data_IF_020283116579
#
_entry.id   IF_020283116579
#
_cell.length_a   1.000
_cell.length_b   1.000
_cell.length_c   1.000
_cell.angle_alpha   90.00
_cell.angle_beta   90.00
_cell.angle_gamma   90.00
#
_symmetry.space_group_name_H-M   'P 1'
#
loop_
_entity.id
_entity.type
_entity.pdbx_description
1 polymer ?
#
# COMPACT_ATOMS: atom_id res chain seq x y z
N UNK A 1 24.72 12.76 1.58
CA UNK A 1 23.55 12.63 1.38
C UNK A 1 23.10 11.46 0.59
N UNK A 2 21.61 10.89 0.66
CA UNK A 2 21.23 9.67 1.12
C UNK A 2 20.63 9.32 2.31
N UNK A 3 19.30 8.79 2.25
CA UNK A 3 18.14 8.69 1.13
C UNK A 3 16.60 8.78 1.92
N UNK A 4 15.78 9.98 1.45
CA UNK A 4 15.00 9.99 1.52
C UNK A 4 14.20 10.56 0.76
N UNK A 5 14.41 10.08 -0.59
CA UNK A 5 13.51 10.28 -1.52
C UNK A 5 12.87 8.91 -2.35
N UNK A 6 12.79 8.06 -1.80
CA UNK A 6 12.63 6.59 -2.78
C UNK A 6 10.71 6.74 -2.52
N UNK A 7 10.35 7.35 -1.47
CA UNK A 7 8.57 7.33 -1.25
C UNK A 7 8.20 8.01 -2.33
N UNK A 8 8.01 9.14 -2.14
CA UNK A 8 7.97 10.36 -3.02
C UNK A 8 7.48 9.76 -4.22
N UNK A 9 8.52 9.63 -5.36
CA UNK A 9 8.31 8.97 -6.52
C UNK A 9 7.03 7.67 -6.76
N UNK A 10 7.43 7.13 -6.06
CA UNK A 10 6.92 5.44 -5.81
C UNK A 10 5.81 5.38 -5.85
N UNK A 11 4.98 6.26 -4.99
CA UNK A 11 3.41 6.52 -5.03
C UNK A 11 2.57 6.95 -5.97
N UNK A 12 3.59 8.24 -7.11
CA UNK A 12 3.31 8.63 -8.51
C UNK A 12 3.18 7.79 -9.36
N UNK A 13 3.95 6.08 -9.14
CA UNK A 13 3.77 5.14 -10.16
C UNK A 13 2.74 4.18 -9.72
N UNK A 14 2.08 4.66 -8.82
CA UNK A 14 1.06 3.34 -8.39
C UNK A 14 -0.43 3.54 -9.14
N UNK A 15 -1.16 2.82 -10.08
CA UNK A 15 -2.16 3.36 -10.20
C UNK A 15 -3.36 3.76 -8.87
N UNK A 16 -4.43 4.02 -10.02
CA UNK A 16 -5.31 4.58 -8.79
C UNK A 16 -6.14 4.03 -7.70
N UNK A 17 -6.45 2.49 -8.41
CA UNK A 17 -6.95 1.26 -7.40
C UNK A 17 -5.76 0.85 -6.70
N UNK A 18 -4.09 0.71 -6.84
CA UNK A 18 -3.34 0.32 -5.76
C UNK A 18 -3.32 1.93 -4.90
N UNK A 19 -3.31 3.06 -4.94
CA UNK A 19 -3.16 4.17 -4.37
C UNK A 19 -4.68 4.14 -3.23
N UNK A 20 -5.39 3.82 -3.64
CA UNK A 20 -6.91 3.62 -3.09
C UNK A 20 -7.09 2.21 -1.89
N UNK A 21 -6.20 1.07 -2.15
CA UNK A 21 -5.85 0.07 -1.58
C UNK A 21 -4.77 0.72 -0.50
N UNK A 22 -3.71 1.31 -0.64
CA UNK A 22 -2.63 2.04 0.05
C UNK A 22 -3.37 3.13 1.34
N UNK A 23 -4.16 4.31 0.79
CA UNK A 23 -4.63 5.07 1.91
C UNK A 23 -5.63 4.42 2.61
N UNK A 24 -6.34 3.14 2.27
CA UNK A 24 -7.05 2.41 3.34
C UNK A 24 -6.53 1.58 4.34
N UNK A 25 -5.47 1.14 4.03
CA UNK A 25 -4.45 0.85 4.78
C UNK A 25 -3.86 1.52 5.93
N UNK A 26 -3.24 2.81 5.15
CA UNK A 26 -3.04 4.27 6.41
C UNK A 26 -4.27 4.15 7.26
N UNK A 27 -5.30 3.83 7.01
CA UNK A 27 -6.42 4.15 7.98
C UNK A 27 -6.42 3.06 8.33
N UNK A 28 -5.50 2.17 8.74
CA UNK A 28 -5.90 0.93 9.65
C UNK A 28 -6.86 0.38 9.59
N UNK A 29 -7.12 0.09 8.01
CA UNK A 29 -8.18 -0.85 7.28
C UNK A 29 -8.10 -2.50 7.66
N UNK A 30 -8.61 -3.24 7.65
CA UNK A 30 -7.98 -4.82 7.65
C UNK A 30 -8.41 -4.87 6.41
N UNK A 31 -7.81 -6.00 5.70
CA UNK A 31 -7.24 -6.45 4.40
C UNK A 31 -9.01 -6.92 3.67
N UNK A 32 -10.16 -7.28 5.05
CA UNK A 32 -11.52 -7.45 4.60
C UNK A 32 -12.42 -6.41 4.92
N UNK A 33 -12.15 -5.02 5.27
CA UNK A 33 -12.65 -4.23 5.05
C UNK A 33 -12.51 -3.79 3.94
N UNK A 34 -10.94 -3.71 3.50
CA UNK A 34 -10.57 -3.03 2.22
C UNK A 34 -11.08 -3.56 1.02
N UNK A 35 -11.40 -4.85 1.47
CA UNK A 35 -11.75 -5.70 0.29
C UNK A 35 -13.46 -5.20 0.20
N UNK A 36 -14.23 -5.39 0.91
CA UNK A 36 -15.35 -4.80 1.24
C UNK A 36 -15.57 -3.16 0.71
N UNK A 37 -15.04 -2.25 0.27
CA UNK A 37 -14.94 -1.28 0.13
C UNK A 37 -14.68 -0.92 -1.16
N UNK A 38 -13.60 -1.72 -1.60
CA UNK A 38 -13.11 -1.53 -3.22
C UNK A 38 -14.00 -2.73 -4.06
N UNK A 39 -15.34 -3.44 -3.44
CA UNK A 39 -15.65 -4.99 -3.69
C UNK A 39 -14.73 -5.73 -4.61
N UNK A 40 -14.02 -6.17 -4.06
CA UNK A 40 -12.88 -6.81 -4.13
C UNK A 40 -12.93 -8.13 -2.53
N UNK A 41 -12.24 -9.47 -3.40
CA UNK A 41 -11.88 -10.30 -2.49
C UNK A 41 -10.74 -10.16 -2.13
N UNK A 42 -10.78 -10.88 -0.39
CA UNK A 42 -9.65 -10.26 0.56
C UNK A 42 -8.52 -10.86 -0.57
N UNK A 43 -7.96 -11.98 -1.26
CA UNK A 43 -7.20 -12.60 -2.26
C UNK A 43 -6.30 -11.88 -3.41
N UNK A 44 -7.68 -11.05 -3.88
CA UNK A 44 -7.56 -10.33 -4.69
C UNK A 44 -6.92 -8.55 -4.24
N UNK A 45 -7.33 -8.48 -2.80
CA UNK A 45 -6.45 -7.53 -1.78
C UNK A 45 -4.71 -7.85 -1.56
N UNK A 46 -4.59 -8.98 -1.69
CA UNK A 46 -3.46 -9.41 -1.14
C UNK A 46 -2.42 -9.39 -3.10
N UNK A 47 -2.94 -9.92 -3.72
CA UNK A 47 -2.46 -9.55 -4.83
C UNK A 47 -1.89 -8.47 -4.83
N UNK A 48 -2.90 -7.35 -5.05
CA UNK A 48 -2.78 -5.70 -5.35
C UNK A 48 -1.76 -5.39 -4.31
N UNK A 49 -1.43 -5.88 -2.83
CA UNK A 49 -0.70 -5.87 -1.77
C UNK A 49 0.53 -6.31 -2.70
N UNK A 50 0.96 -7.47 -3.08
CA UNK A 50 2.21 -7.85 -4.07
C UNK A 50 2.30 -7.05 -4.80
N UNK A 51 1.57 -6.59 -5.66
CA UNK A 51 1.92 -5.45 -6.81
C UNK A 51 2.46 -4.34 -6.12
N UNK A 52 1.80 -3.91 -5.42
CA UNK A 52 2.16 -2.47 -4.68
C UNK A 52 3.87 -2.53 -3.77
N UNK A 53 4.01 -4.10 -3.04
CA UNK A 53 5.09 -4.32 -2.17
C UNK A 53 6.45 -4.18 -3.46
N UNK A 54 6.11 -4.82 -4.74
CA UNK A 54 6.96 -5.42 -5.33
C UNK A 54 7.39 -4.00 -6.45
N UNK A 55 6.32 -2.86 -6.33
CA UNK A 55 6.52 -1.57 -7.07
C UNK A 55 7.12 -0.76 -6.29
N UNK A 56 6.93 -0.60 -5.03
CA UNK A 56 7.81 0.45 -3.52
C UNK A 56 8.92 -0.22 -3.17
N UNK A 57 9.00 -1.05 -3.77
CA UNK A 57 10.37 -2.52 -3.26
C UNK A 57 10.57 -2.12 -1.87
N UNK A 58 9.42 -3.15 -1.12
CA UNK A 58 9.20 -3.20 0.32
C UNK A 58 9.29 -4.48 0.38
N UNK A 59 9.75 -4.93 1.42
CA UNK A 59 9.89 -6.68 1.67
C UNK A 59 8.57 -7.06 2.19
N UNK A 60 8.49 -7.95 1.54
CA UNK A 60 7.07 -9.25 1.31
C UNK A 60 6.53 -9.46 2.61
N UNK A 61 6.67 -8.69 3.48
CA UNK A 61 6.61 -9.64 4.91
C UNK A 61 4.64 -8.99 4.77
N UNK A 62 4.33 -9.75 5.93
CA UNK A 62 2.64 -9.19 6.70
C UNK A 62 3.17 -8.36 7.59
N UNK A 63 2.09 -7.58 6.78
CA UNK A 63 1.96 -6.25 7.47
C UNK A 63 3.18 -5.34 7.47
N UNK A 64 4.15 -5.56 6.08
CA UNK A 64 5.55 -4.61 5.64
C UNK A 64 4.88 -3.47 5.17
N UNK A 65 3.60 -3.25 4.38
CA UNK A 65 3.03 -3.08 3.52
C UNK A 65 2.29 -1.49 4.56
N UNK A 66 1.32 -2.05 5.54
CA UNK A 66 0.86 -1.70 6.45
C UNK A 66 1.83 -0.53 7.00
N UNK A 67 3.07 -1.22 7.57
CA UNK A 67 3.61 -0.61 8.51
C UNK A 67 3.97 0.89 7.63
N UNK A 68 4.47 0.38 6.38
CA UNK A 68 4.92 1.40 5.26
C UNK A 68 3.96 2.84 5.52
N UNK A 69 2.33 2.29 5.12
CA UNK A 69 1.59 2.99 4.94
C UNK A 69 1.16 4.28 6.43
N UNK A 70 1.96 3.22 7.20
CA UNK A 70 1.37 4.18 8.15
C UNK A 70 2.59 4.97 8.29
N UNK A 71 3.68 4.68 8.31
CA UNK A 71 5.34 5.28 8.47
C UNK A 71 4.81 6.91 7.46
N UNK A 72 4.26 6.20 6.17
CA UNK A 72 4.53 7.32 5.18
C UNK A 72 2.77 8.44 4.96
N UNK A 73 2.03 8.23 5.98
CA UNK A 73 0.54 8.53 5.98
C UNK A 73 0.74 10.24 5.47
N UNK A 74 1.82 11.07 6.19
CA UNK A 74 2.53 12.36 6.18
C UNK A 74 2.30 12.53 4.38
N UNK A 75 2.95 11.42 3.61
CA UNK A 75 2.67 11.44 1.91
C UNK A 75 1.52 11.20 1.32
N UNK A 76 0.78 10.38 1.88
CA UNK A 76 -0.27 9.87 0.97
C UNK A 76 -1.06 11.01 0.87
#
# INVERSE_FOLDING_TARGET
>A
MGSQATAHNTLSLLTFSERKILELISQQKSSKEIAAMLFISEKTVETHRAHIIKKLDIPPIKNALLKWAIENKREL
#
